data_IF_560185782251
#
_entry.id   IF_560185782251
#
_cell.length_a   1.000
_cell.length_b   1.000
_cell.length_c   1.000
_cell.angle_alpha   90.00
_cell.angle_beta   90.00
_cell.angle_gamma   90.00
#
_symmetry.space_group_name_H-M   'P 1'
#
loop_
_entity.id
_entity.type
_entity.pdbx_description
1 polymer ?
#
# COMPACT_ATOMS: atom_id res chain seq x y z
N UNK A 1 22.16 -5.34 -6.95
CA UNK A 1 21.16 -5.86 -5.88
C UNK A 1 19.52 -5.08 -6.46
N UNK A 2 18.71 -6.38 -6.57
CA UNK A 2 17.28 -5.46 -6.87
C UNK A 2 16.85 -5.65 -5.97
N UNK A 3 15.65 -4.81 -5.57
CA UNK A 3 15.02 -4.50 -4.24
C UNK A 3 13.83 -4.02 -4.72
N UNK A 4 12.41 -4.59 -3.78
CA UNK A 4 10.80 -3.74 -4.29
C UNK A 4 10.46 -3.75 -2.61
N UNK A 5 9.92 -2.53 -2.22
CA UNK A 5 8.72 -2.48 -1.15
C UNK A 5 7.60 -3.26 -1.41
N UNK A 6 7.05 -4.08 -0.63
CA UNK A 6 6.14 -5.11 -0.59
C UNK A 6 5.09 -4.88 0.68
N UNK A 7 5.70 -3.58 1.45
CA UNK A 7 4.91 -3.21 2.78
C UNK A 7 5.02 -1.86 2.44
N UNK A 8 3.73 -1.30 2.14
CA UNK A 8 3.99 0.29 1.71
C UNK A 8 2.79 1.47 2.38
N UNK A 9 2.74 1.87 3.16
CA UNK A 9 2.09 3.16 3.21
C UNK A 9 1.84 4.40 2.87
N UNK A 10 0.81 5.04 2.02
CA UNK A 10 0.49 6.11 1.52
C UNK A 10 -0.27 7.05 2.42
N UNK A 11 -0.93 8.52 2.13
CA UNK A 11 -1.61 9.08 2.70
C UNK A 11 -2.57 9.17 2.80
N UNK A 12 -3.42 7.63 2.43
CA UNK A 12 -4.22 7.03 2.68
C UNK A 12 -4.61 6.33 3.98
N UNK A 13 -3.20 6.06 4.40
CA UNK A 13 -3.78 5.18 5.87
C UNK A 13 -3.43 6.61 6.69
N UNK A 14 -4.48 7.21 7.00
CA UNK A 14 -5.00 8.34 6.91
C UNK A 14 -4.22 8.87 8.40
N UNK A 15 -4.38 8.48 9.31
CA UNK A 15 -3.47 8.66 10.99
C UNK A 15 -1.75 8.23 11.20
N UNK A 16 -1.35 7.58 10.08
CA UNK A 16 0.08 7.12 9.87
C UNK A 16 0.96 7.18 8.98
N UNK A 17 0.30 6.77 7.89
CA UNK A 17 0.46 6.82 6.21
C UNK A 17 1.12 8.45 5.92
N UNK A 18 2.17 9.16 5.66
CA UNK A 18 2.94 10.40 5.34
C UNK A 18 3.26 10.11 4.02
N UNK A 19 3.27 8.99 3.23
CA UNK A 19 3.97 9.10 2.01
C UNK A 19 2.85 9.60 0.98
N UNK A 20 3.16 10.58 0.10
CA UNK A 20 2.42 11.28 -0.82
C UNK A 20 2.48 10.25 -2.60
N UNK A 21 1.51 9.70 -3.38
CA UNK A 21 2.03 8.30 -3.55
C UNK A 21 3.01 9.12 -4.76
N UNK A 22 2.57 10.37 -5.47
CA UNK A 22 3.53 10.74 -6.41
C UNK A 22 4.87 10.57 -6.31
N UNK A 23 5.40 11.25 -5.01
CA UNK A 23 6.94 11.60 -4.66
C UNK A 23 7.20 10.05 -4.81
N UNK A 24 6.10 9.51 -3.90
CA UNK A 24 6.89 7.83 -3.42
C UNK A 24 6.79 7.01 -4.92
N UNK A 25 6.21 7.08 -5.72
CA UNK A 25 6.32 6.54 -7.20
C UNK A 25 7.75 7.22 -7.88
N UNK A 26 7.96 8.25 -7.96
CA UNK A 26 9.16 8.95 -8.41
C UNK A 26 10.12 8.44 -7.72
N UNK A 27 10.30 8.23 -6.42
CA UNK A 27 10.95 7.92 -5.71
C UNK A 27 11.85 6.25 -5.79
N UNK A 28 10.32 5.49 -6.02
CA UNK A 28 11.14 4.66 -6.96
C UNK A 28 11.71 4.40 -7.86
N UNK A 29 11.43 4.87 -8.82
CA UNK A 29 11.90 5.05 -10.16
C UNK A 29 13.38 5.88 -10.07
N UNK A 30 14.00 6.57 -9.01
CA UNK A 30 15.11 7.19 -8.70
C UNK A 30 16.07 6.06 -8.31
N UNK A 31 15.20 5.13 -7.65
CA UNK A 31 16.30 3.92 -6.72
C UNK A 31 16.37 2.89 -8.26
N UNK A 32 15.55 2.74 -9.20
CA UNK A 32 15.68 1.74 -10.44
C UNK A 32 14.58 0.92 -9.77
N UNK A 33 13.80 0.83 -9.05
CA UNK A 33 12.81 -0.62 -8.33
C UNK A 33 12.09 -0.72 -9.52
N UNK A 34 12.24 -2.09 -10.25
CA UNK A 34 11.12 -2.37 -11.16
C UNK A 34 9.75 -2.14 -10.33
N UNK A 35 8.99 -2.28 -9.50
CA UNK A 35 7.70 -2.47 -9.05
C UNK A 35 7.89 -1.71 -7.74
N UNK A 36 6.68 -1.85 -6.97
CA UNK A 36 6.27 -1.00 -5.94
C UNK A 36 4.96 -1.41 -5.03
N UNK A 37 4.78 -1.92 -4.14
CA UNK A 37 3.57 -1.93 -3.81
C UNK A 37 2.69 -0.60 -3.07
N UNK A 38 1.68 -1.36 -2.89
CA UNK A 38 0.53 0.01 -1.60
C UNK A 38 -0.05 -1.08 -1.02
N UNK A 39 -0.09 -0.64 0.29
CA UNK A 39 -0.50 -1.85 1.49
C UNK A 39 -1.09 -0.74 2.37
N UNK A 40 -2.48 -0.17 2.45
CA UNK A 40 -2.89 0.99 3.37
C UNK A 40 -3.26 0.37 4.40
N UNK A 41 -3.65 0.97 5.54
CA UNK A 41 -4.16 0.36 6.54
C UNK A 41 -5.95 0.13 6.92
N UNK A 42 -6.35 -0.40 6.57
CA UNK A 42 -7.32 -1.16 6.41
C UNK A 42 -8.66 -0.52 5.49
N UNK A 43 -7.66 0.05 4.22
CA UNK A 43 -8.38 0.91 3.39
C UNK A 43 -7.36 0.41 1.66
N UNK A 44 -8.27 1.37 0.87
CA UNK A 44 -8.13 1.13 -0.51
C UNK A 44 -8.01 2.08 -1.36
N UNK A 45 -8.50 3.70 -0.55
CA UNK A 45 -8.89 4.67 -1.02
C UNK A 45 -7.94 5.24 -2.15
N UNK A 46 -6.29 5.02 -1.93
CA UNK A 46 -5.53 5.44 -2.97
C UNK A 46 -4.86 4.42 -3.80
N UNK A 47 -5.82 3.25 -4.31
CA UNK A 47 -5.45 2.20 -4.87
C UNK A 47 -5.34 2.95 -6.67
N UNK A 48 -6.34 3.38 -7.33
CA UNK A 48 -6.58 4.16 -8.38
C UNK A 48 -5.43 5.16 -8.58
N UNK A 49 -5.23 6.04 -7.58
CA UNK A 49 -4.29 7.23 -8.17
C UNK A 49 -2.93 7.01 -7.96
N UNK A 50 -2.71 5.50 -7.18
CA UNK A 50 -1.22 5.09 -6.90
C UNK A 50 -1.06 4.31 -7.93
N UNK A 51 -2.09 3.53 -8.79
CA UNK A 51 -2.20 2.59 -10.20
C UNK A 51 -1.62 3.69 -10.93
N UNK A 52 -2.10 4.80 -11.55
CA UNK A 52 -2.45 5.61 -12.34
C UNK A 52 -0.96 6.11 -12.59
N UNK A 53 -0.32 6.84 -11.23
CA UNK A 53 0.66 7.18 -11.14
C UNK A 53 2.20 6.55 -11.34
N UNK A 54 2.41 4.69 -10.91
CA UNK A 54 3.10 3.73 -11.23
C UNK A 54 3.04 3.94 -11.98
N UNK A 55 2.21 3.63 -13.37
CA UNK A 55 2.39 3.15 -14.59
C UNK A 55 2.94 4.29 -15.45
N UNK A 56 2.12 5.65 -15.44
CA UNK A 56 3.15 6.56 -15.68
C UNK A 56 4.32 6.72 -15.16
N UNK A 57 5.22 6.00 -14.85
CA UNK A 57 6.25 5.95 -14.65
C UNK A 57 7.30 4.64 -14.95
N UNK A 58 6.16 3.77 -15.63
CA UNK A 58 6.68 2.43 -16.20
C UNK A 58 7.27 2.04 -14.65
N UNK A 59 6.65 1.85 -13.77
CA UNK A 59 6.61 1.21 -12.13
C UNK A 59 5.41 0.10 -12.71
N UNK A 60 5.78 -1.28 -12.16
CA UNK A 60 4.82 -2.57 -11.83
C UNK A 60 3.91 -1.77 -10.46
N UNK A 61 2.63 -1.64 -10.45
CA UNK A 61 1.92 -1.47 -9.39
C UNK A 61 1.59 -3.01 -8.84
N UNK A 62 2.13 -3.16 -7.52
CA UNK A 62 1.28 -4.03 -6.69
C UNK A 62 0.38 -3.64 -6.40
N UNK A 63 -1.04 -4.09 -6.05
CA UNK A 63 -1.82 -3.70 -5.88
C UNK A 63 -2.03 -4.35 -3.88
N UNK A 64 -2.41 -3.96 -2.78
CA UNK A 64 -2.55 -4.89 -1.19
C UNK A 64 -3.48 -3.31 -0.47
N UNK A 65 -3.58 -4.69 0.64
CA UNK A 65 -4.05 -3.97 1.77
C UNK A 65 -3.71 -4.39 3.08
N UNK A 66 -3.11 -3.69 3.99
CA UNK A 66 -3.17 -4.24 5.66
C UNK A 66 -4.42 -4.51 6.28
N UNK A 67 -5.12 -5.91 5.98
CA UNK A 67 -5.79 -6.24 6.44
C UNK A 67 -6.17 -6.05 8.05
N UNK A 68 -7.13 -5.22 8.97
CA UNK A 68 -6.96 -5.87 10.07
C UNK A 68 -8.07 -6.99 10.16
N UNK A 69 -7.35 -7.99 10.97
CA UNK A 69 -8.18 -9.16 11.19
C UNK A 69 -8.97 -9.28 12.62
N UNK A 70 -10.26 -9.56 13.19
CA UNK A 70 -10.33 -10.44 14.22
C UNK A 70 -9.88 -11.64 14.66
N UNK A 71 -9.54 -11.03 16.10
CA UNK A 71 -8.69 -12.34 16.74
C UNK A 71 -9.70 -13.84 16.66
N UNK A 72 -11.04 -13.14 16.20
CA UNK A 72 -11.96 -14.29 16.38
C UNK A 72 -12.88 -14.41 15.67
N UNK A 73 -13.89 -15.71 15.24
CA UNK A 73 -14.71 -15.69 14.32
C UNK A 73 -16.16 -15.14 14.73
N UNK A 74 -17.01 -14.23 14.07
CA UNK A 74 -18.00 -13.88 13.95
C UNK A 74 -19.37 -14.48 14.73
N UNK A 75 -19.31 -15.88 14.81
CA UNK A 75 -19.84 -16.61 15.69
C UNK A 75 -19.42 -17.13 17.03
N UNK A 76 -18.07 -16.74 17.27
CA UNK A 76 -17.76 -16.79 18.75
C UNK A 76 -18.48 -16.07 19.61
N UNK A 77 -18.78 -16.43 20.58
CA UNK A 77 -19.70 -16.10 21.61
C UNK A 77 -18.92 -16.12 22.96
N UNK A 78 -18.50 -15.24 23.51
CA UNK A 78 -18.17 -14.78 24.35
C UNK A 78 -18.84 -14.48 25.44
N UNK A 79 -19.16 -15.29 26.45
CA UNK A 79 -20.40 -14.75 27.49
C UNK A 79 -19.13 -14.04 29.10
N UNK A 80 -17.92 -13.87 28.61
CA UNK A 80 -16.94 -13.45 29.39
C UNK A 80 -17.28 -11.94 29.69
#
# INVERSE_FOLDING_TARGET
>A
MSFVHLHVHTEYSLLDGFSNIQKLVARAKELDMPALAITDHGTMHGVIEFYNAARAKDIKPIIGVEGYLAARGMTDRDPQ
#
